data_IF_758052664896
#
_entry.id   IF_758052664896
#
_cell.length_a   1.000
_cell.length_b   1.000
_cell.length_c   1.000
_cell.angle_alpha   90.00
_cell.angle_beta   90.00
_cell.angle_gamma   90.00
#
_symmetry.space_group_name_H-M   'P 1'
#
loop_
_entity.id
_entity.type
_entity.pdbx_description
1 polymer ?
#
# COMPACT_ATOMS: atom_id res chain seq x y z
N UNK A 1 2.29 13.21 19.00
CA UNK A 1 0.67 12.86 18.97
C UNK A 1 0.33 12.35 19.67
N UNK A 2 -1.47 12.09 19.85
CA UNK A 2 -2.03 11.56 20.98
C UNK A 2 -2.76 10.44 20.54
N UNK A 3 -3.58 9.81 21.94
CA UNK A 3 -3.91 8.31 21.10
C UNK A 3 -4.92 8.15 20.34
N UNK A 4 -5.63 9.44 20.27
CA UNK A 4 -7.00 9.44 19.27
C UNK A 4 -6.25 9.94 17.59
N UNK A 5 -5.28 10.23 17.39
CA UNK A 5 -4.57 10.92 16.46
C UNK A 5 -3.71 9.02 15.59
N UNK A 6 -2.96 8.61 16.88
CA UNK A 6 -2.60 7.20 16.80
C UNK A 6 -3.82 5.75 16.06
N UNK A 7 -4.58 6.19 16.57
CA UNK A 7 -5.56 5.19 16.54
C UNK A 7 -6.59 5.59 15.19
N UNK A 8 -6.96 7.16 14.21
CA UNK A 8 -7.17 7.04 13.11
C UNK A 8 -5.77 6.59 12.23
N UNK A 9 -4.63 7.07 12.63
CA UNK A 9 -3.86 6.91 11.54
C UNK A 9 -3.51 5.33 11.53
N UNK A 10 -3.01 4.51 12.54
CA UNK A 10 -3.44 3.41 12.46
C UNK A 10 -4.62 2.56 11.21
N UNK A 11 -5.88 3.15 11.66
CA UNK A 11 -6.88 2.55 11.20
C UNK A 11 -6.26 2.98 9.45
N UNK A 12 -5.67 4.33 8.60
CA UNK A 12 -5.17 4.94 7.50
C UNK A 12 -4.51 3.88 7.00
N UNK A 13 -3.62 3.34 7.47
CA UNK A 13 -2.84 2.34 7.06
C UNK A 13 -3.33 0.71 7.43
N UNK A 14 -4.71 0.38 7.14
CA UNK A 14 -5.13 -0.89 7.38
C UNK A 14 -4.91 -2.10 8.18
N UNK A 15 -4.04 -1.40 9.50
CA UNK A 15 -3.41 -1.68 10.39
C UNK A 15 -4.79 -2.71 11.85
N UNK A 16 -4.75 -3.39 12.41
CA UNK A 16 -5.41 -3.65 13.42
C UNK A 16 -4.78 -3.80 14.51
N UNK A 17 -5.29 -2.96 16.10
CA UNK A 17 -4.29 -3.24 16.88
C UNK A 17 -2.98 -4.35 17.17
N UNK A 18 -3.59 -5.24 17.15
CA UNK A 18 -3.16 -6.35 17.39
C UNK A 18 -1.22 -6.43 16.25
N UNK A 19 -1.61 -6.02 14.89
CA UNK A 19 -0.97 -6.14 13.86
C UNK A 19 -0.14 -4.87 14.06
N UNK A 20 -0.44 -3.47 14.85
CA UNK A 20 0.50 -2.58 14.37
C UNK A 20 1.23 -2.36 15.77
N UNK A 21 0.77 -3.34 17.02
CA UNK A 21 1.42 -3.44 18.38
C UNK A 21 2.63 -4.13 17.56
N UNK A 22 2.83 -5.40 16.87
CA UNK A 22 3.52 -6.47 16.09
C UNK A 22 4.34 -5.89 15.01
N UNK A 23 3.84 -5.73 14.50
CA UNK A 23 4.65 -5.28 13.37
C UNK A 23 5.66 -3.71 13.36
N UNK A 24 4.65 -2.76 14.32
CA UNK A 24 5.08 -1.43 14.33
C UNK A 24 6.18 -1.03 14.93
N UNK A 25 5.72 -1.64 16.38
CA UNK A 25 6.48 -1.25 17.69
C UNK A 25 6.96 -2.41 18.26
N UNK A 26 6.44 -3.45 17.90
CA UNK A 26 7.24 -4.80 18.31
C UNK A 26 6.94 -5.51 19.84
N UNK A 27 5.93 -4.58 20.74
CA UNK A 27 5.22 -4.87 21.89
C UNK A 27 3.76 -5.61 22.14
N UNK A 28 3.86 -5.49 22.79
CA UNK A 28 2.09 -6.74 23.39
C UNK A 28 1.33 -5.53 23.36
N UNK A 29 0.10 -6.11 22.69
CA UNK A 29 -0.97 -5.19 22.34
C UNK A 29 -2.11 -4.77 23.72
N UNK A 30 -1.49 -4.92 24.97
CA UNK A 30 -2.18 -3.61 26.38
C UNK A 30 -1.02 -2.62 25.87
N UNK A 31 -0.07 -2.14 25.88
CA UNK A 31 1.04 -1.59 25.46
C UNK A 31 0.33 -0.71 24.68
N UNK A 32 0.27 -1.13 23.40
CA UNK A 32 -0.34 -0.06 22.12
C UNK A 32 -1.99 0.11 22.95
N UNK A 33 -2.55 -0.52 23.43
CA UNK A 33 -3.93 -0.17 23.38
C UNK A 33 -3.96 1.14 24.65
N UNK A 34 -2.91 1.12 25.79
CA UNK A 34 -2.58 2.04 26.75
C UNK A 34 -2.34 3.48 25.74
N UNK A 35 -1.29 3.35 24.62
CA UNK A 35 -1.23 4.89 24.02
C UNK A 35 -2.69 5.44 23.09
N UNK A 36 -3.38 4.41 22.57
CA UNK A 36 -4.33 4.81 22.10
C UNK A 36 -5.47 5.54 22.76
N UNK A 37 -5.27 5.05 24.52
CA UNK A 37 -6.48 5.27 25.42
C UNK A 37 -5.50 6.47 26.05
N UNK A 38 -4.56 7.04 25.57
CA UNK A 38 -3.91 8.23 26.13
C UNK A 38 -3.36 8.13 27.77
N UNK A 39 -3.47 6.51 27.66
CA UNK A 39 -3.26 6.22 29.58
C UNK A 39 -1.82 6.02 30.11
N UNK A 40 -0.69 6.16 28.45
CA UNK A 40 0.80 5.88 28.10
C UNK A 40 1.05 7.07 27.21
N UNK A 41 2.04 8.01 27.37
CA UNK A 41 2.77 8.48 26.17
C UNK A 41 3.19 7.47 25.08
N UNK A 42 3.02 7.98 23.92
CA UNK A 42 3.71 7.47 22.83
C UNK A 42 4.96 7.25 22.50
N UNK A 43 5.91 6.42 22.28
CA UNK A 43 7.33 7.09 22.42
C UNK A 43 6.89 7.58 20.82
N UNK A 44 8.73 8.63 20.13
CA UNK A 44 8.71 9.40 19.36
C UNK A 44 8.89 8.33 18.25
N UNK A 45 9.56 7.98 17.99
CA UNK A 45 10.22 6.60 17.31
C UNK A 45 8.86 5.74 16.92
N UNK A 46 7.65 5.69 17.64
CA UNK A 46 6.75 4.62 16.92
C UNK A 46 5.52 6.29 16.22
N UNK A 47 5.85 7.30 16.43
CA UNK A 47 5.27 8.53 15.62
C UNK A 47 5.66 8.73 14.61
N UNK A 48 7.17 8.40 14.39
CA UNK A 48 8.37 8.59 13.09
C UNK A 48 8.02 7.42 12.19
N UNK A 49 7.52 6.80 12.71
CA UNK A 49 7.52 5.21 12.01
C UNK A 49 5.98 5.13 11.24
N UNK A 50 5.30 5.31 12.06
CA UNK A 50 3.37 6.01 11.52
C UNK A 50 3.71 6.88 10.41
N UNK A 51 4.37 7.97 10.83
CA UNK A 51 4.28 9.26 9.93
C UNK A 51 5.13 8.94 9.06
N UNK A 52 6.30 8.03 8.62
CA UNK A 52 6.89 7.37 7.86
C UNK A 52 5.93 6.61 6.45
N UNK A 53 5.04 5.41 7.22
CA UNK A 53 4.52 4.69 6.69
C UNK A 53 3.63 5.83 5.94
N UNK A 54 2.71 6.75 6.63
CA UNK A 54 1.26 7.58 6.26
C UNK A 54 1.94 8.21 5.03
N UNK A 55 3.49 8.61 5.21
CA UNK A 55 4.05 9.32 3.84
C UNK A 55 3.80 8.72 2.78
N UNK A 56 4.38 7.57 2.62
CA UNK A 56 4.53 6.51 1.99
C UNK A 56 3.29 6.26 1.02
N UNK A 57 2.79 5.95 2.02
CA UNK A 57 1.07 5.96 1.78
C UNK A 57 0.51 6.85 0.40
N UNK A 58 0.74 8.16 1.07
CA UNK A 58 0.33 9.34 0.18
C UNK A 58 1.15 9.90 -0.98
N UNK A 59 2.18 9.46 -0.97
CA UNK A 59 3.26 9.51 -1.85
C UNK A 59 3.05 8.57 -3.17
N UNK A 60 2.70 7.48 -3.13
CA UNK A 60 1.84 6.28 -3.91
C UNK A 60 0.73 7.13 -4.38
N UNK A 61 -0.16 7.62 -3.98
CA UNK A 61 -1.47 7.90 -4.27
C UNK A 61 -0.98 9.36 -5.36
N UNK A 62 -0.24 10.04 -4.66
CA UNK A 62 -0.45 11.18 -5.67
C UNK A 62 0.76 11.23 -6.96
N UNK A 63 1.73 10.20 -6.47
CA UNK A 63 2.27 9.75 -8.16
C UNK A 63 1.58 8.97 -9.08
N UNK A 64 0.55 8.12 -8.36
CA UNK A 64 0.06 7.46 -9.48
C UNK A 64 -1.37 8.27 -9.62
N UNK A 65 -1.81 9.02 -9.22
CA UNK A 65 -2.93 10.43 -9.46
C UNK A 65 -2.15 11.75 -10.45
N UNK A 66 -0.62 11.69 -10.60
CA UNK A 66 0.37 12.54 -11.13
C UNK A 66 0.37 11.56 -12.48
N UNK A 67 0.95 11.02 -13.30
CA UNK A 67 0.18 9.75 -14.05
C UNK A 67 -0.61 9.84 -14.35
N UNK A 68 -1.83 9.35 -14.31
CA UNK A 68 -3.18 9.78 -14.67
C UNK A 68 -3.32 10.76 -15.05
N UNK A 69 -3.48 12.54 -14.63
CA UNK A 69 -3.45 13.32 -15.11
C UNK A 69 -2.59 13.51 -16.41
N UNK A 70 -1.27 12.81 -16.17
CA UNK A 70 -0.18 13.16 -17.68
C UNK A 70 -1.32 12.37 -19.16
N UNK A 71 -1.85 11.42 -18.57
CA UNK A 71 -1.67 10.41 -19.81
C UNK A 71 -3.16 11.14 -19.72
N UNK A 72 -4.29 11.31 -18.95
CA UNK A 72 -4.79 12.11 -19.73
C UNK A 72 -5.08 13.43 -20.56
N UNK A 73 -4.22 14.09 -20.17
CA UNK A 73 -3.52 15.54 -20.70
C UNK A 73 -3.32 14.95 -22.09
N UNK A 74 -2.33 14.09 -22.20
CA UNK A 74 -1.95 13.45 -23.90
C UNK A 74 -2.06 12.82 -24.93
N UNK A 75 -2.98 12.18 -23.86
CA UNK A 75 -3.49 10.66 -24.64
C UNK A 75 -5.04 10.34 -24.72
N UNK A 76 -5.86 11.60 -23.66
CA UNK A 76 -7.70 11.41 -23.46
C UNK A 76 -7.25 10.54 -22.35
N UNK A 77 -8.64 10.63 -21.50
CA UNK A 77 -8.52 9.49 -20.46
C UNK A 77 -9.33 7.84 -20.85
N UNK A 78 -8.01 6.99 -20.23
CA UNK A 78 -8.26 5.55 -20.88
C UNK A 78 -9.47 4.92 -20.30
N UNK A 79 -9.80 4.17 -21.36
CA UNK A 79 -11.61 3.49 -21.10
C UNK A 79 -11.31 2.61 -19.62
N UNK A 80 -9.73 2.09 -19.67
CA UNK A 80 -9.43 1.42 -18.27
C UNK A 80 -8.02 1.39 -17.83
N UNK A 81 -7.48 1.50 -16.83
CA UNK A 81 -6.39 1.26 -16.31
C UNK A 81 -6.00 0.09 -15.27
N UNK A 82 -5.16 -0.37 -15.86
CA UNK A 82 -5.42 -2.06 -14.67
C UNK A 82 -4.05 -1.59 -13.89
N UNK A 83 -4.12 -1.52 -12.66
CA UNK A 83 -2.95 -1.54 -11.22
C UNK A 83 -2.63 -2.92 -10.86
N UNK A 84 -1.93 -3.71 -10.38
CA UNK A 84 -1.18 -4.74 -9.93
C UNK A 84 -1.95 -4.50 -8.09
N UNK A 85 -2.80 -5.67 -7.60
CA UNK A 85 -2.80 -5.35 -6.36
C UNK A 85 -2.56 -6.35 -5.85
N UNK A 86 -1.77 -6.68 -4.80
CA UNK A 86 -1.09 -7.87 -3.61
C UNK A 86 -2.06 -7.92 -2.64
N UNK A 87 -2.96 -9.00 -2.83
CA UNK A 87 -3.90 -9.71 -1.85
C UNK A 87 -3.39 -10.38 -0.98
N UNK A 88 -2.14 -10.77 -0.63
CA UNK A 88 -1.02 -11.17 0.06
C UNK A 88 0.17 -10.38 0.92
N UNK A 89 0.53 -10.84 2.22
CA UNK A 89 2.00 -10.09 2.53
C UNK A 89 3.21 -11.12 1.51
N UNK A 90 2.56 -12.17 1.87
CA UNK A 90 3.90 -13.10 0.87
C UNK A 90 3.66 -12.75 -0.76
N UNK A 91 2.90 -13.01 -1.58
CA UNK A 91 3.08 -11.83 -3.04
C UNK A 91 3.57 -10.57 -2.80
N UNK A 92 3.41 -9.52 -2.29
CA UNK A 92 4.01 -8.21 -1.87
C UNK A 92 5.65 -8.60 -1.55
N UNK A 93 6.15 -9.61 -0.83
CA UNK A 93 7.23 -9.64 -0.31
C UNK A 93 8.45 -10.17 -1.20
N UNK A 94 7.46 -10.65 -2.88
CA UNK A 94 8.01 -10.98 -4.12
C UNK A 94 8.62 -10.30 -4.59
N UNK A 95 8.79 -8.83 -4.47
CA UNK A 95 8.97 -7.43 -5.16
C UNK A 95 10.29 -7.43 -4.27
N UNK A 96 11.14 -6.72 -5.30
CA UNK A 96 12.80 -5.78 -4.63
C UNK A 96 12.27 -4.90 -3.78
N UNK A 97 13.42 -4.31 -2.65
CA UNK A 97 12.86 -3.63 -1.37
C UNK A 97 11.55 -3.61 -0.87
N UNK A 98 10.76 -4.33 -1.16
CA UNK A 98 9.40 -4.37 -0.37
C UNK A 98 9.71 -4.80 0.91
N UNK A 99 9.03 -4.43 1.82
CA UNK A 99 8.84 -4.62 3.22
C UNK A 99 7.73 -5.16 3.61
N UNK A 100 7.11 -6.08 4.64
CA UNK A 100 5.94 -6.38 5.05
C UNK A 100 5.54 -4.84 5.96
N UNK A 101 6.20 -4.25 6.44
CA UNK A 101 5.24 -2.88 7.15
C UNK A 101 5.23 -1.99 6.30
N UNK A 102 5.01 -2.47 4.82
CA UNK A 102 4.73 -1.19 3.77
C UNK A 102 2.99 -2.09 2.97
N UNK A 103 3.19 -3.30 2.96
CA UNK A 103 1.84 -4.00 2.36
C UNK A 103 0.82 -3.50 2.66
N UNK A 104 0.46 -2.96 3.62
CA UNK A 104 -1.02 -2.64 4.38
C UNK A 104 -0.94 -1.55 3.67
N UNK A 105 -0.24 -0.29 3.79
CA UNK A 105 -0.29 0.93 3.41
C UNK A 105 -0.62 0.93 1.63
N UNK A 106 0.29 -0.14 0.85
CA UNK A 106 0.34 -0.08 -0.23
C UNK A 106 -1.23 -0.49 -1.26
N UNK A 107 -1.83 -1.80 0.02
CA UNK A 107 -3.49 -2.02 -0.45
C UNK A 107 -4.20 -0.51 -0.25
N UNK A 108 -3.79 -0.07 1.18
CA UNK A 108 -4.63 1.44 1.22
C UNK A 108 -4.48 1.97 -0.09
N UNK A 109 -4.09 2.45 -0.39
CA UNK A 109 -3.46 3.09 -1.70
C UNK A 109 -3.99 3.19 -2.50
N UNK A 110 -3.57 1.62 -3.35
CA UNK A 110 -4.68 1.05 -4.05
C UNK A 110 -6.01 0.67 -4.09
N UNK A 111 -6.44 0.88 -2.86
CA UNK A 111 -7.93 1.02 -3.03
C UNK A 111 -8.62 2.62 -2.68
N UNK A 112 -7.55 3.77 -2.24
CA UNK A 112 -7.96 4.75 -2.85
C UNK A 112 -8.00 5.50 -3.63
N UNK A 113 -7.40 4.71 -4.73
CA UNK A 113 -6.94 5.23 -6.41
C UNK A 113 -7.90 4.70 -6.67
N UNK A 114 -8.69 3.16 -6.46
CA UNK A 114 -9.73 2.78 -7.67
C UNK A 114 -10.93 3.38 -7.18
N UNK A 115 -11.34 3.66 -5.90
CA UNK A 115 -12.25 4.82 -5.60
C UNK A 115 -12.24 6.10 -5.96
N UNK A 116 -11.20 6.74 -6.58
CA UNK A 116 -11.08 7.90 -6.97
C UNK A 116 -10.92 7.97 -8.69
N UNK A 117 -10.59 6.93 -9.09
CA UNK A 117 -10.74 7.22 -10.27
C UNK A 117 -11.40 6.20 -10.87
N UNK A 118 -12.82 5.73 -11.42
CA UNK A 118 -13.11 4.73 -11.56
C UNK A 118 -12.59 3.92 -13.10
N UNK A 119 -11.81 4.73 -13.76
CA UNK A 119 -11.11 3.55 -14.84
C UNK A 119 -10.09 2.61 -14.26
N UNK A 120 -9.64 3.29 -13.00
CA UNK A 120 -8.81 1.99 -12.38
C UNK A 120 -9.46 0.65 -12.23
N UNK A 121 -9.21 -0.47 -12.85
CA UNK A 121 -8.84 -1.52 -12.17
C UNK A 121 -7.68 -2.32 -11.40
N UNK A 122 -8.22 -2.46 -10.35
CA UNK A 122 -7.04 -3.50 -9.58
C UNK A 122 -6.96 -4.99 -10.00
N UNK A 123 -6.16 -5.82 -10.57
CA UNK A 123 -5.66 -6.84 -10.65
C UNK A 123 -5.24 -7.85 -9.53
N UNK A 124 -5.48 -8.77 -9.14
CA UNK A 124 -5.00 -9.39 -8.10
C UNK A 124 -3.51 -10.22 -8.35
N UNK A 125 -2.97 -9.89 -7.94
CA UNK A 125 -0.98 -10.54 -8.15
C UNK A 125 -0.98 -12.29 -8.44
N UNK A 126 -1.06 -12.81 -9.20
CA UNK A 126 -0.47 -14.20 -9.31
C UNK A 126 0.86 -14.35 -9.44
N UNK A 127 1.59 -14.88 -8.32
CA UNK A 127 3.21 -14.84 -8.98
C UNK A 127 3.57 -15.65 -9.98
N UNK A 128 2.48 -17.26 -9.92
CA UNK A 128 3.01 -18.13 -10.67
C UNK A 128 2.38 -18.01 -12.48
N UNK A 129 1.38 -16.99 -12.20
CA UNK A 129 1.04 -16.38 -13.94
C UNK A 129 2.07 -15.16 -14.34
N UNK A 130 2.43 -14.58 -13.51
CA UNK A 130 3.29 -13.57 -13.24
C UNK A 130 4.56 -13.65 -13.99
N UNK A 131 5.42 -14.94 -13.50
CA UNK A 131 6.66 -15.56 -13.88
C UNK A 131 6.65 -15.94 -15.11
N UNK A 132 5.40 -16.87 -15.28
CA UNK A 132 5.15 -17.72 -16.86
C UNK A 132 5.10 -16.41 -17.90
N UNK A 133 4.51 -15.42 -17.38
CA UNK A 133 4.30 -14.36 -18.62
C UNK A 133 5.87 -13.56 -18.21
N UNK A 134 6.68 -13.19 -17.48
CA UNK A 134 8.14 -12.80 -17.68
C UNK A 134 8.87 -13.27 -18.16
N UNK A 135 8.96 -14.70 -18.47
CA UNK A 135 9.67 -15.63 -19.20
C UNK A 135 10.95 -15.22 -19.14
N UNK A 136 11.71 -15.17 -17.81
CA UNK A 136 13.29 -14.82 -17.83
C UNK A 136 13.29 -13.24 -17.47
N UNK A 137 12.94 -12.79 -17.82
CA UNK A 137 13.26 -11.10 -18.14
C UNK A 137 13.37 -10.91 -16.92
N UNK A 138 14.28 -9.41 -16.95
CA UNK A 138 14.16 -8.69 -14.99
C UNK A 138 12.39 -8.46 -14.55
N UNK A 139 12.49 -8.41 -13.44
CA UNK A 139 11.70 -8.22 -13.26
C UNK A 139 11.52 -6.75 -12.39
N UNK A 140 10.34 -6.00 -12.41
CA UNK A 140 9.96 -4.44 -11.88
C UNK A 140 8.97 -4.28 -12.05
N UNK A 141 8.43 -3.18 -11.28
CA UNK A 141 7.20 -3.12 -10.78
C UNK A 141 6.66 -2.37 -12.64
N UNK A 142 7.35 -1.79 -12.54
CA UNK A 142 6.93 -1.45 -14.81
C UNK A 142 6.44 -2.80 -15.45
N UNK A 143 7.08 -4.10 -15.27
CA UNK A 143 6.97 -5.11 -15.62
C UNK A 143 5.76 -5.94 -15.38
N UNK A 144 5.22 -5.84 -13.82
CA UNK A 144 4.30 -6.03 -13.10
C UNK A 144 2.96 -5.62 -13.90
N UNK A 145 2.98 -4.08 -13.69
CA UNK A 145 1.89 -3.09 -14.05
C UNK A 145 1.71 -3.85 -15.60
N UNK A 146 2.70 -3.84 -16.51
CA UNK A 146 2.66 -4.53 -17.82
C UNK A 146 1.67 -5.80 -17.82
N UNK A 147 2.31 -6.64 -17.30
CA UNK A 147 1.42 -8.00 -16.89
C UNK A 147 -0.06 -7.60 -16.50
N UNK A 148 -0.48 -6.83 -15.54
CA UNK A 148 -1.69 -6.42 -15.08
C UNK A 148 -2.46 -6.41 -16.44
N UNK A 149 -2.02 -5.34 -17.03
CA UNK A 149 -2.73 -5.19 -18.31
C UNK A 149 -2.78 -5.63 -19.30
N UNK A 150 -2.24 -6.93 -19.81
CA UNK A 150 -2.31 -8.13 -20.56
C UNK A 150 -3.46 -9.20 -19.84
N UNK A 151 -3.66 -9.34 -18.72
CA UNK A 151 -4.41 -10.54 -18.16
C UNK A 151 -5.84 -9.41 -17.86
N UNK A 152 -6.21 -8.71 -18.01
CA UNK A 152 -7.51 -8.26 -17.75
C UNK A 152 -7.94 -7.77 -19.26
N UNK A 153 -7.26 -8.17 -20.20
CA UNK A 153 -8.12 -8.42 -21.73
C UNK A 153 -8.71 -9.38 -22.22
#
# INVERSE_FOLDING_TARGET
>A
MNGTTLQALRLSLGYTPQEAAYMVAAVPLATWKNWESNAQPIPDEIENTLRKLVSYKRQLIEEARGQLLHICNVQGMPESLSLTYYGTETDWLTQQDATALQWKPHCMAMAALAEEFPVIELVLFDNNAYQSWLDGRLDSQLMRDQWASVVTR
#
